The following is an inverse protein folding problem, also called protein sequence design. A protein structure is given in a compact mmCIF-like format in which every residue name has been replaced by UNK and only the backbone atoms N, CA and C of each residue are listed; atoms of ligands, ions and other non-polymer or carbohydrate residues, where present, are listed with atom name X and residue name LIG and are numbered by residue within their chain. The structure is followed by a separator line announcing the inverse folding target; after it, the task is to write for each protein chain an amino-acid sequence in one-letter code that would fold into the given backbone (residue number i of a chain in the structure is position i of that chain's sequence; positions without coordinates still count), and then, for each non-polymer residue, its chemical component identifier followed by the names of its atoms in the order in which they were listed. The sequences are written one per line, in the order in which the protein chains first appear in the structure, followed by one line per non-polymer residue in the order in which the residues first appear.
data_IF_324724712222
#
_entry.id   IF_324724712222
#
_cell.length_a   1.000
_cell.length_b   1.000
_cell.length_c   1.000
_cell.angle_alpha   90.00
_cell.angle_beta   90.00
_cell.angle_gamma   90.00
#
_symmetry.space_group_name_H-M   'P 1'
#
loop_
_entity.id
_entity.type
_entity.pdbx_description
1 polymer ?
#
# COMPACT_ATOMS: atom_id res chain seq x y z
N UNK A 1 0.15 -0.78 13.41
CA UNK A 1 -1.13 -0.15 13.18
C UNK A 1 -1.10 0.43 11.64
N UNK A 2 -1.80 0.05 10.95
CA UNK A 2 -2.32 0.11 9.45
C UNK A 2 -3.33 1.87 9.34
N UNK A 3 -2.62 2.50 8.95
CA UNK A 3 -3.46 3.93 8.72
C UNK A 3 -3.81 4.79 7.18
N UNK A 4 -4.74 4.87 6.73
CA UNK A 4 -4.76 5.95 5.29
C UNK A 4 -4.02 7.11 6.05
N UNK A 5 -3.12 7.96 5.20
CA UNK A 5 -3.15 9.00 5.88
C UNK A 5 -3.60 10.09 6.10
N UNK A 6 -4.68 10.69 5.41
CA UNK A 6 -6.05 11.16 5.46
C UNK A 6 -6.23 11.96 4.00
N UNK A 7 -6.77 13.56 4.03
CA UNK A 7 -7.72 13.96 3.10
C UNK A 7 -7.37 15.33 3.11
N UNK A 8 -6.97 16.27 1.75
CA UNK A 8 -6.75 17.70 1.90
C UNK A 8 -8.46 18.18 2.17
N UNK A 9 -9.13 17.96 1.56
CA UNK A 9 -10.37 18.39 1.83
C UNK A 9 -10.23 20.07 1.60
N UNK A 10 -10.30 20.02 0.01
CA UNK A 10 -9.98 21.66 -0.78
C UNK A 10 -8.93 22.17 -0.06
N UNK A 11 -8.13 22.32 0.94
CA UNK A 11 -6.97 22.99 1.15
C UNK A 11 -5.28 22.95 0.20
N UNK A 12 -5.90 21.64 -0.58
CA UNK A 12 -4.50 21.87 -1.52
C UNK A 12 -3.58 20.50 -0.59
N UNK A 13 -2.56 19.94 -1.51
CA UNK A 13 -2.00 18.49 -1.29
C UNK A 13 -0.43 19.03 -0.23
N UNK A 14 -0.22 20.58 -0.79
CA UNK A 14 0.91 20.64 0.29
C UNK A 14 0.30 20.80 1.94
N UNK A 15 -1.00 21.96 1.43
CA UNK A 15 -1.39 22.06 3.39
C UNK A 15 -1.86 20.92 4.20
N UNK A 16 -2.51 20.02 3.56
CA UNK A 16 -2.49 18.74 3.89
C UNK A 16 -1.47 17.23 4.30
N UNK A 17 -0.74 17.59 3.56
CA UNK A 17 1.02 16.84 4.13
C UNK A 17 1.12 17.45 5.18
N UNK A 18 1.58 18.76 5.28
CA UNK A 18 1.70 19.46 6.59
C UNK A 18 0.79 19.07 7.39
N UNK A 19 -0.42 18.99 7.45
CA UNK A 19 -1.24 18.83 8.76
C UNK A 19 -0.94 17.21 8.64
N UNK A 20 -1.15 16.18 8.06
CA UNK A 20 -0.92 14.90 8.52
C UNK A 20 0.91 14.71 9.27
N UNK A 21 1.77 15.57 9.37
CA UNK A 21 2.84 15.29 9.66
C UNK A 21 2.38 16.17 10.80
N UNK A 22 2.00 16.95 11.28
CA UNK A 22 2.05 17.76 12.28
C UNK A 22 0.92 16.63 13.24
N UNK A 23 0.28 15.93 12.76
CA UNK A 23 -1.10 15.09 13.10
C UNK A 23 -0.44 14.06 13.64
N UNK A 24 1.08 12.84 13.27
CA UNK A 24 1.77 12.04 13.63
C UNK A 24 2.25 12.29 14.58
N UNK A 25 3.01 13.32 14.76
CA UNK A 25 3.94 14.18 15.51
C UNK A 25 3.31 14.04 17.02
N UNK A 26 1.64 14.94 16.72
CA UNK A 26 1.05 15.06 18.03
C UNK A 26 1.14 13.63 18.64
N UNK A 27 0.51 13.10 17.59
CA UNK A 27 0.22 11.63 18.27
C UNK A 27 1.25 10.82 19.15
N UNK A 28 2.41 10.72 18.35
CA UNK A 28 3.81 10.32 18.96
C UNK A 28 4.42 11.32 20.75
N UNK A 29 3.55 11.89 20.59
CA UNK A 29 3.67 13.36 21.89
C UNK A 29 2.78 12.65 22.75
N UNK A 30 1.42 12.02 22.83
CA UNK A 30 0.75 12.18 23.05
C UNK A 30 0.89 10.23 24.04
N UNK A 31 1.28 9.98 23.10
CA UNK A 31 1.35 8.12 23.26
C UNK A 31 2.99 7.52 23.19
N UNK A 32 3.71 8.61 23.68
CA UNK A 32 5.22 8.04 24.25
C UNK A 32 5.40 7.27 24.10
N UNK A 33 4.79 6.27 25.22
CA UNK A 33 5.40 4.99 25.60
C UNK A 33 4.76 3.99 24.96
N UNK A 34 3.81 4.05 23.68
CA UNK A 34 3.50 2.86 22.82
C UNK A 34 4.66 3.03 22.20
N UNK A 35 5.07 1.74 21.95
CA UNK A 35 5.94 1.08 20.97
C UNK A 35 5.34 0.59 19.47
N UNK A 36 4.27 0.74 19.06
CA UNK A 36 3.20 0.56 17.93
C UNK A 36 3.76 1.32 17.07
N UNK A 37 4.68 0.85 15.63
CA UNK A 37 4.77 1.39 14.26
C UNK A 37 3.22 1.95 13.84
N UNK A 38 3.41 3.50 13.17
CA UNK A 38 2.46 3.36 12.47
C UNK A 38 2.75 3.29 10.96
N UNK A 39 1.95 2.27 10.09
CA UNK A 39 2.23 2.46 9.00
C UNK A 39 0.93 3.50 8.12
N UNK A 40 1.85 4.12 7.29
CA UNK A 40 1.08 4.72 6.25
C UNK A 40 0.73 3.75 4.69
N UNK A 41 -0.02 4.07 4.45
CA UNK A 41 -1.00 3.24 3.79
C UNK A 41 -0.78 4.14 2.39
N UNK A 42 -0.09 3.48 0.57
CA UNK A 42 -0.39 3.84 -0.51
C UNK A 42 -1.89 3.84 -0.78
N UNK A 43 -2.37 5.01 -0.95
CA UNK A 43 -4.19 5.25 -1.15
C UNK A 43 -4.42 5.27 -2.35
N UNK A 44 -5.51 4.93 -3.27
CA UNK A 44 -5.61 5.07 -4.75
C UNK A 44 -6.15 6.21 -4.84
N UNK A 45 -6.24 7.32 -3.89
CA UNK A 45 -6.10 8.60 -4.89
C UNK A 45 -7.36 9.29 -4.84
N UNK A 46 -8.72 8.31 -4.34
CA UNK A 46 -10.13 8.56 -4.52
C UNK A 46 -10.18 10.15 -4.19
N UNK A 47 -11.08 10.60 -4.93
CA UNK A 47 -11.46 12.34 -4.47
C UNK A 47 -10.07 13.63 -3.43
N UNK A 48 -10.03 13.70 -2.33
CA UNK A 48 -9.27 14.35 -1.82
C UNK A 48 -8.25 13.95 -0.81
N UNK A 49 -8.18 12.22 -0.97
CA UNK A 49 -7.05 11.52 -0.55
C UNK A 49 -5.83 11.48 -0.49
N UNK A 50 -4.99 11.53 0.27
CA UNK A 50 -3.73 12.10 0.08
C UNK A 50 -2.84 10.69 0.54
N UNK A 51 -1.51 10.81 -0.39
CA UNK A 51 -0.81 9.68 -0.07
C UNK A 51 -0.67 8.27 -1.64
N UNK A 52 -1.24 8.74 -1.92
CA UNK A 52 -1.91 7.96 -3.21
C UNK A 52 -0.45 8.54 -4.43
N UNK A 53 0.77 9.31 -4.20
CA UNK A 53 1.88 9.33 -4.80
C UNK A 53 2.96 9.13 -3.82
N UNK A 54 4.17 8.33 -4.24
CA UNK A 54 4.87 7.94 -3.45
C UNK A 54 5.42 9.37 -2.98
N UNK A 55 5.91 10.53 -3.84
CA UNK A 55 6.42 12.04 -3.10
C UNK A 55 5.45 12.24 -2.07
N UNK A 56 3.89 11.85 -2.07
CA UNK A 56 3.51 12.87 -1.05
C UNK A 56 4.00 12.14 0.40
N UNK A 57 4.46 10.64 0.36
CA UNK A 57 4.79 9.72 1.59
C UNK A 57 6.53 10.05 1.69
N UNK A 58 7.10 10.29 0.65
CA UNK A 58 8.30 11.19 1.28
C UNK A 58 8.22 12.58 1.62
N UNK A 59 7.36 13.42 1.38
CA UNK A 59 7.36 15.08 2.55
C UNK A 59 6.61 14.92 3.19
N UNK A 60 5.53 13.66 3.72
CA UNK A 60 5.25 13.51 5.14
C UNK A 60 6.31 12.73 6.25
N UNK A 61 7.47 11.85 5.67
CA UNK A 61 8.64 11.62 6.64
C UNK A 61 9.10 12.62 6.69
N UNK A 62 9.63 13.39 5.33
CA UNK A 62 10.71 14.43 5.63
C UNK A 62 9.93 15.76 6.62
N UNK A 63 8.81 15.72 6.65
CA UNK A 63 8.20 16.67 7.69
C UNK A 63 8.01 16.47 8.91
N UNK A 64 7.73 15.11 9.51
CA UNK A 64 7.51 14.87 10.48
C UNK A 64 8.72 14.18 11.80
N UNK A 65 8.95 14.57 12.80
CA UNK A 65 10.12 14.71 13.75
C UNK A 65 10.24 13.09 13.92
N UNK A 66 9.36 12.13 13.91
CA UNK A 66 9.05 10.94 14.60
C UNK A 66 9.40 9.85 13.11
N UNK A 67 10.01 9.87 11.72
CA UNK A 67 10.38 9.21 10.73
C UNK A 67 10.47 7.79 11.35
N UNK A 68 11.53 7.77 12.31
CA UNK A 68 12.08 6.23 12.86
C UNK A 68 10.25 5.37 13.15
N UNK A 69 9.83 6.02 13.42
CA UNK A 69 8.45 5.32 14.07
C UNK A 69 7.43 5.15 13.20
N UNK A 70 7.55 5.51 11.94
CA UNK A 70 6.74 5.42 10.50
C UNK A 70 7.56 4.58 9.75
N UNK A 71 6.48 3.72 9.12
CA UNK A 71 6.65 2.92 8.18
C UNK A 71 5.57 3.11 7.09
N UNK A 72 6.08 2.17 5.68
CA UNK A 72 4.55 2.18 4.77
C UNK A 72 4.26 0.66 5.13
N UNK A 73 2.11 0.78 4.46
CA UNK A 73 1.82 -0.66 4.06
C UNK A 73 1.77 -0.08 2.55
N UNK A 74 2.11 -1.24 1.82
CA UNK A 74 2.01 -1.16 0.21
C UNK A 74 0.37 -1.52 -0.18
N UNK A 75 -0.75 -1.38 -0.32
CA UNK A 75 -1.79 -1.78 -1.11
C UNK A 75 -1.83 -1.99 -2.63
N UNK A 76 -1.55 -3.37 -2.94
CA UNK A 76 -1.24 -3.33 -4.31
C UNK A 76 -2.87 -2.95 -5.36
N UNK A 77 -3.98 -2.89 -4.77
CA UNK A 77 -5.69 -2.60 -5.27
C UNK A 77 -4.75 -0.83 -5.90
N UNK A 78 -4.56 -0.19 -4.57
CA UNK A 78 -4.36 0.80 -4.63
C UNK A 78 -2.92 1.72 -5.44
N UNK A 79 -2.33 1.02 -5.13
CA UNK A 79 -0.71 1.79 -6.20
C UNK A 79 -0.98 1.47 -7.75
N UNK A 80 -1.75 0.30 -7.54
CA UNK A 80 -2.03 -0.06 -9.29
C UNK A 80 -3.43 1.21 -9.33
N UNK A 81 -4.45 1.65 -8.86
CA UNK A 81 -5.43 2.40 -8.88
C UNK A 81 -4.64 4.00 -9.15
N UNK A 82 -4.11 4.47 -8.12
CA UNK A 82 -3.14 5.50 -8.49
C UNK A 82 -2.00 6.13 -9.70
N UNK A 83 -1.87 4.35 -10.23
CA UNK A 83 -0.94 4.53 -11.52
C UNK A 83 0.38 4.12 -11.66
N UNK A 84 0.23 3.45 -10.67
CA UNK A 84 2.00 2.70 -10.15
C UNK A 84 1.89 1.03 -10.76
N UNK A 85 2.26 0.87 -12.21
CA UNK A 85 2.15 -0.52 -12.96
C UNK A 85 3.18 -1.47 -12.02
N UNK A 86 2.34 -2.73 -11.99
CA UNK A 86 3.22 -4.09 -10.83
C UNK A 86 3.43 -5.11 -11.91
N UNK A 87 3.48 -4.54 -13.09
CA UNK A 87 3.83 -5.32 -14.24
C UNK A 87 3.35 -4.72 -15.95
N UNK A 88 4.46 -5.42 -16.86
CA UNK A 88 4.95 -6.15 -16.89
C UNK A 88 6.49 -6.06 -16.21
N UNK A 89 7.41 -6.76 -15.91
CA UNK A 89 8.60 -7.00 -14.72
C UNK A 89 9.40 -5.19 -14.82
N UNK A 90 9.40 -4.79 -16.13
CA UNK A 90 9.88 -3.70 -16.51
C UNK A 90 9.68 -2.57 -16.04
N UNK A 91 8.08 -2.18 -15.49
CA UNK A 91 7.16 -1.81 -15.01
C UNK A 91 7.17 -1.87 -13.79
N UNK A 92 7.31 -3.13 -13.21
CA UNK A 92 7.07 -3.39 -11.75
C UNK A 92 8.86 -2.88 -11.50
N UNK A 93 9.99 -2.54 -11.99
CA UNK A 93 11.38 -2.85 -11.64
C UNK A 93 10.95 -1.14 -11.64
N UNK A 94 10.63 -0.09 -12.38
CA UNK A 94 10.42 1.25 -12.02
C UNK A 94 9.79 1.55 -11.41
N UNK A 95 8.23 1.14 -10.87
CA UNK A 95 7.81 1.38 -9.62
C UNK A 95 8.10 1.63 -8.03
N UNK A 96 9.05 0.05 -7.96
CA UNK A 96 9.96 0.03 -6.93
C UNK A 96 11.19 1.08 -6.94
N UNK A 97 11.45 1.27 -7.87
CA UNK A 97 12.83 1.88 -8.04
C UNK A 97 12.17 3.90 -7.43
N UNK A 98 11.25 4.30 -8.44
CA UNK A 98 10.67 5.46 -7.80
C UNK A 98 10.46 4.95 -6.39
N UNK A 99 9.79 4.09 -5.71
CA UNK A 99 9.88 4.00 -4.21
C UNK A 99 10.63 4.55 -3.33
N UNK A 100 11.78 3.16 -4.27
CA UNK A 100 13.24 3.72 -3.10
C UNK A 100 13.74 4.69 -3.53
N UNK A 101 13.52 5.46 -4.33
CA UNK A 101 14.08 7.00 -4.32
C UNK A 101 13.59 8.04 -3.34
N UNK A 102 12.11 7.78 -3.58
CA UNK A 102 11.51 9.32 -2.92
C UNK A 102 10.83 8.47 -1.82
N UNK A 103 11.24 7.46 -0.93
CA UNK A 103 10.85 7.33 0.43
C UNK A 103 11.80 5.87 0.99
N UNK A 104 12.12 5.35 0.42
CA UNK A 104 13.50 4.49 0.94
C UNK A 104 12.77 2.95 1.04
N UNK A 105 13.46 2.07 0.33
CA UNK A 105 12.74 0.42 0.30
C UNK A 105 12.62 -0.17 2.00
N UNK A 106 13.48 -0.09 2.68
CA UNK A 106 13.51 0.13 3.86
C UNK A 106 12.39 0.31 4.95
N UNK A 107 11.76 1.42 4.36
CA UNK A 107 10.43 2.33 5.30
C UNK A 107 9.46 0.87 4.63
N UNK A 108 8.97 -0.01 3.89
CA UNK A 108 8.24 -0.63 3.46
C UNK A 108 8.27 -1.66 4.69
N UNK A 109 7.08 -2.23 5.28
CA UNK A 109 7.39 -3.19 6.44
C UNK A 109 5.86 -3.89 6.42
N UNK A 110 4.75 -3.81 5.82
CA UNK A 110 3.75 -4.76 5.60
C UNK A 110 3.39 -4.42 3.85
N UNK A 111 2.40 -5.34 3.40
CA UNK A 111 1.81 -5.56 2.04
C UNK A 111 0.11 -5.78 2.19
N UNK A 112 -0.74 -4.97 1.58
CA UNK A 112 -1.81 -5.56 1.43
C UNK A 112 -2.34 -6.02 0.27
N UNK A 113 -2.11 -7.58 0.46
CA UNK A 113 -2.34 -7.97 -1.16
C UNK A 113 -3.81 -8.00 -1.64
N UNK A 114 -4.18 -7.02 -2.65
CA UNK A 114 -5.61 -7.27 -3.30
C UNK A 114 -5.60 -6.98 -4.32
N UNK A 115 -6.22 -7.73 -5.58
CA UNK A 115 -6.21 -7.20 -7.05
C UNK A 115 -7.58 -6.21 -7.30
N UNK A 116 -7.79 -5.42 -8.26
CA UNK A 116 -8.52 -4.19 -8.23
C UNK A 116 -9.90 -4.04 -9.30
N UNK A 117 -10.69 -4.06 -8.81
CA UNK A 117 -11.96 -4.10 -10.00
C UNK A 117 -11.69 -3.15 -10.90
N UNK A 118 -10.50 -2.19 -10.78
CA UNK A 118 -10.99 -0.87 -11.47
C UNK A 118 -9.12 -0.88 -12.69
N UNK A 119 -9.24 -0.36 -13.59
CA UNK A 119 -8.07 -0.45 -13.92
C UNK A 119 -6.79 0.54 -13.70
N UNK A 120 -5.49 0.55 -13.91
CA UNK A 120 -4.20 1.50 -13.66
C UNK A 120 -4.78 2.29 -14.13
N UNK A 121 -4.28 3.65 -12.64
CA UNK A 121 -4.53 5.22 -12.66
C UNK A 121 -5.96 5.51 -12.47
N UNK A 122 -7.34 4.56 -12.15
CA UNK A 122 -8.48 4.99 -12.22
C UNK A 122 -9.06 5.75 -10.71
N UNK A 123 -8.15 5.71 -10.07
CA UNK A 123 -8.45 6.16 -9.05
C UNK A 123 -9.70 6.30 -8.07
N UNK A 124 -9.73 4.91 -8.27
CA UNK A 124 -11.23 4.18 -7.77
C UNK A 124 -10.81 3.17 -6.70
N UNK A 125 -11.21 2.98 -5.37
CA UNK A 125 -10.47 1.87 -4.48
C UNK A 125 -11.70 1.29 -4.53
N UNK A 126 -11.25 -0.23 -4.89
CA UNK A 126 -12.15 -0.99 -4.94
C UNK A 126 -11.54 -2.31 -5.22
N UNK A 127 -11.48 -3.19 -4.04
CA UNK A 127 -10.98 -4.52 -4.14
C UNK A 127 -11.03 -5.56 -5.02
N UNK A 128 -10.34 -6.92 -5.19
CA UNK A 128 -11.07 -7.93 -5.65
C UNK A 128 -10.69 -8.92 -5.67
N UNK A 129 -10.74 -10.47 -5.80
CA UNK A 129 -10.20 -11.44 -5.41
C UNK A 129 -8.99 -11.83 -6.27
N UNK A 130 -7.90 -12.20 -5.40
CA UNK A 130 -6.34 -12.45 -6.27
C UNK A 130 -6.45 -13.09 -7.74
N UNK A 131 -6.01 -12.25 -8.83
CA UNK A 131 -6.07 -12.82 -9.91
C UNK A 131 -7.10 -12.72 -10.62
N UNK A 132 -8.30 -11.85 -10.52
CA UNK A 132 -9.71 -12.23 -10.45
C UNK A 132 -10.30 -10.17 -11.24
N UNK A 133 -9.27 -9.79 -11.20
CA UNK A 133 -9.62 -8.45 -11.31
C UNK A 133 -8.46 -7.77 -12.29
N UNK A 134 -8.40 -6.50 -12.52
CA UNK A 134 -7.59 -5.23 -13.56
C UNK A 134 -6.14 -5.62 -13.16
N UNK A 135 -5.84 -6.01 -12.30
CA UNK A 135 -3.86 -6.12 -11.99
C UNK A 135 -3.89 -7.28 -12.58
N UNK A 136 -4.44 -8.72 -12.25
CA UNK A 136 -4.12 -10.45 -12.63
C UNK A 136 -3.48 -10.53 -11.63
N UNK A 137 -2.97 -11.71 -12.09
CA UNK A 137 -2.46 -12.98 -11.19
C UNK A 137 -0.27 -12.14 -11.20
N UNK A 138 -0.01 -12.00 -12.34
CA UNK A 138 1.63 -12.10 -12.31
C UNK A 138 1.99 -11.03 -11.65
N UNK A 139 1.55 -9.45 -10.92
CA UNK A 139 2.07 -8.45 -10.36
C UNK A 139 2.27 -9.48 -8.46
N UNK A 140 1.68 -10.37 -8.24
CA UNK A 140 1.76 -11.18 -7.32
C UNK A 140 2.60 -11.95 -7.20
N UNK A 141 3.37 -12.63 -8.53
CA UNK A 141 3.80 -13.85 -8.27
C UNK A 141 4.98 -13.04 -8.13
N UNK A 142 5.21 -11.73 -9.07
CA UNK A 142 6.54 -10.82 -8.77
C UNK A 142 6.77 -10.33 -7.62
N UNK A 143 6.17 -10.19 -6.37
CA UNK A 143 5.77 -9.73 -5.27
C UNK A 143 6.28 -10.80 -4.36
N UNK A 144 5.51 -12.10 -4.22
CA UNK A 144 5.73 -12.85 -3.44
C UNK A 144 6.92 -13.54 -3.94
N UNK A 145 7.70 -13.76 -4.74
CA UNK A 145 9.28 -14.18 -5.27
C UNK A 145 10.08 -12.90 -5.01
N UNK A 146 10.01 -11.98 -4.79
CA UNK A 146 11.07 -11.04 -4.79
C UNK A 146 12.04 -11.52 -3.64
N UNK A 147 13.06 -11.66 -3.23
CA UNK A 147 13.85 -11.33 -2.25
C UNK A 147 13.75 -10.09 -1.06
N UNK A 148 13.48 -9.38 -1.65
CA UNK A 148 13.46 -7.67 -0.85
C UNK A 148 12.35 -7.71 0.08
N UNK A 149 11.11 -8.49 -0.23
CA UNK A 149 10.18 -8.86 0.70
C UNK A 149 9.56 -10.16 1.19
N UNK A 150 10.82 -11.19 1.30
CA UNK A 150 10.49 -12.12 1.66
C UNK A 150 10.17 -12.47 3.27
N UNK A 151 10.34 -11.40 3.86
CA UNK A 151 10.48 -11.34 5.59
C UNK A 151 8.88 -10.65 6.07
N UNK A 152 8.43 -9.81 5.14
CA UNK A 152 7.17 -9.07 5.10
C UNK A 152 5.97 -9.21 5.49
N UNK A 153 5.04 -8.81 6.40
CA UNK A 153 4.02 -9.52 6.67
C UNK A 153 2.64 -9.01 5.43
N UNK A 154 2.32 -10.22 5.01
CA UNK A 154 1.49 -9.88 3.47
C UNK A 154 0.07 -10.16 3.94
N UNK A 155 -1.16 -9.26 4.43
CA UNK A 155 -2.61 -9.46 4.35
C UNK A 155 -3.42 -8.94 3.47
N UNK A 156 -4.63 -10.07 3.44
CA UNK A 156 -5.69 -9.63 2.52
C UNK A 156 -6.71 -8.66 3.02
N UNK A 157 -7.16 -7.81 1.96
CA UNK A 157 -8.48 -7.28 2.64
C UNK A 157 -9.74 -7.22 1.62
N UNK A 158 -9.06 -8.32 0.50
CA UNK A 158 -10.43 -9.05 -0.62
C UNK A 158 -11.64 -9.00 0.35
N UNK A 159 -12.63 -9.16 -0.90
CA UNK A 159 -14.46 -9.47 -0.38
C UNK A 159 -14.12 -10.76 0.87
N UNK A 160 -14.78 -11.18 1.94
CA UNK A 160 -14.93 -12.20 2.09
C UNK A 160 -15.54 -13.48 2.17
N UNK A 161 -16.39 -13.27 0.98
CA UNK A 161 -17.47 -13.87 0.41
C UNK A 161 -17.68 -13.44 -1.34
N UNK A 162 -17.72 -14.71 -1.88
CA UNK A 162 -18.52 -14.94 -3.15
C UNK A 162 -19.31 -15.79 -3.84
N UNK A 163 -20.71 -15.62 -4.31
CA UNK A 163 -21.79 -16.44 -4.59
C UNK A 163 -22.54 -17.07 -3.00
N UNK A 164 -22.47 -18.33 -3.06
CA UNK A 164 -22.25 -19.02 -2.22
C UNK A 164 -21.14 -19.69 -0.99
N UNK A 165 -19.68 -18.90 -1.07
CA UNK A 165 -18.63 -19.26 -0.56
C UNK A 165 -18.64 -18.35 0.27
N UNK A 166 -18.55 -18.58 1.54
CA UNK A 166 -18.24 -17.77 2.77
C UNK A 166 -16.29 -18.00 3.46
N UNK A 167 -15.87 -18.51 2.30
CA UNK A 167 -14.11 -18.85 2.90
C UNK A 167 -13.31 -17.65 1.84
N UNK A 168 -13.42 -17.00 1.21
CA UNK A 168 -12.68 -16.61 0.00
C UNK A 168 -11.50 -16.00 0.30
N UNK A 169 -11.09 -15.87 1.71
CA UNK A 169 -10.08 -15.75 2.62
C UNK A 169 -9.24 -17.08 1.92
N UNK A 170 -9.29 -18.20 2.70
CA UNK A 170 -8.90 -19.32 2.37
C UNK A 170 -8.65 -19.76 0.98
N UNK A 171 -9.57 -19.31 -0.32
CA UNK A 171 -9.41 -19.32 -1.73
C UNK A 171 -8.08 -18.22 -2.15
N UNK A 172 -8.38 -17.21 -1.30
CA UNK A 172 -7.42 -16.02 -2.38
C UNK A 172 -5.35 -16.90 -1.56
N UNK A 173 -5.80 -17.10 -0.36
CA UNK A 173 -4.47 -17.30 0.30
C UNK A 173 -3.70 -18.61 -0.13
N UNK A 174 -4.88 -19.63 -0.93
CA UNK A 174 -4.32 -20.91 -1.58
C UNK A 174 -3.43 -20.30 -2.59
N UNK A 175 -4.33 -19.55 -3.44
CA UNK A 175 -4.02 -19.12 -4.82
C UNK A 175 -2.84 -18.37 -4.63
N UNK A 176 -2.45 -17.20 -3.85
CA UNK A 176 -0.94 -16.96 -3.43
C UNK A 176 0.03 -17.96 -3.47
N UNK A 177 -0.06 -18.94 -2.64
CA UNK A 177 1.41 -20.04 -1.92
C UNK A 177 1.14 -20.57 -3.46
N UNK A 178 0.25 -20.96 -4.12
CA UNK A 178 1.00 -21.35 -5.18
C UNK A 178 1.21 -20.84 -6.08
N UNK A 179 1.84 -19.38 -6.17
CA UNK A 179 2.71 -18.76 -7.07
C UNK A 179 3.94 -18.21 -6.38
N UNK A 180 4.42 -19.05 -5.44
CA UNK A 180 5.78 -19.46 -4.72
C UNK A 180 6.37 -20.36 -5.37
N UNK A 181 7.44 -19.74 -5.64
CA UNK A 181 8.47 -20.41 -6.65
C UNK A 181 9.34 -21.95 -5.56
N UNK A 182 9.37 -22.89 -5.43
CA UNK A 182 9.83 -23.86 -4.62
C UNK A 182 11.50 -23.62 -4.65
N UNK A 183 12.21 -23.52 -3.88
CA UNK A 183 13.36 -23.49 -3.58
C UNK A 183 14.38 -24.34 -4.33
#
# INVERSE_FOLDING_TARGET
LVAHPGAHVKTGEEAGIKRIAHGLDEIHRRCSDFKVMILLEITAGQGSTLGYKFDHMGQIFKQTKHADKLGICFDTCHAFAAGYPLFPKVDYDATWQEFDTLIGINKLKAFHLNDSKKGLGSRVDRHEHIGKGALGIEPFRLILNDPRFANLPMVLETPKEEGDNHDMDGVNLTTLRDLLQSN
#
